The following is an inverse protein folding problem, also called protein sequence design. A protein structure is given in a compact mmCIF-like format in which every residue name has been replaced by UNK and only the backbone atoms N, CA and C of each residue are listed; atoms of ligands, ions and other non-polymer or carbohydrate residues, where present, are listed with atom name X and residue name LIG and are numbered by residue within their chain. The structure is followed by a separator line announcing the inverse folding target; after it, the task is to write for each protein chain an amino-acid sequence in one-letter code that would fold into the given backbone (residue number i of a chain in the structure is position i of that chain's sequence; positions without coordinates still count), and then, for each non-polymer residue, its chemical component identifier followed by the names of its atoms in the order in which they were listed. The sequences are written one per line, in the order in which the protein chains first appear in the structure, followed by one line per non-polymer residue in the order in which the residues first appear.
data_IF_674934078395
#
_entry.id   IF_674934078395
#
_cell.length_a   1.000
_cell.length_b   1.000
_cell.length_c   1.000
_cell.angle_alpha   90.00
_cell.angle_beta   90.00
_cell.angle_gamma   90.00
#
_symmetry.space_group_name_H-M   'P 1'
#
loop_
_entity.id
_entity.type
_entity.pdbx_description
1 polymer ?
#
# COMPACT_ATOMS: atom_id res chain seq x y z
N UNK A 1 10.97 30.52 9.09
CA UNK A 1 10.56 29.95 8.04
C UNK A 1 10.16 28.12 8.30
N UNK A 2 9.14 27.75 8.73
CA UNK A 2 8.87 26.16 7.90
C UNK A 2 9.90 25.01 8.46
N UNK A 3 8.69 24.07 9.51
CA UNK A 3 9.07 22.92 9.40
C UNK A 3 7.83 21.96 10.34
N UNK A 4 6.70 22.23 9.98
CA UNK A 4 5.28 20.81 10.64
C UNK A 4 6.20 20.05 10.15
N UNK A 5 6.81 19.28 10.82
CA UNK A 5 7.05 17.67 10.35
C UNK A 5 5.93 16.68 11.02
N UNK A 6 4.93 16.60 10.36
CA UNK A 6 4.42 15.41 10.96
C UNK A 6 5.03 13.98 11.40
N UNK A 7 4.96 13.79 12.67
CA UNK A 7 5.74 12.63 13.69
C UNK A 7 5.40 11.26 12.57
N UNK A 8 7.33 10.78 12.59
CA UNK A 8 7.15 9.64 12.05
C UNK A 8 6.86 8.73 12.68
N UNK A 9 5.58 7.34 12.04
CA UNK A 9 5.59 6.44 13.55
C UNK A 9 5.83 4.88 12.44
N UNK A 10 5.83 3.97 13.11
CA UNK A 10 6.34 2.45 12.75
C UNK A 10 4.53 2.25 12.61
N UNK A 11 4.70 1.40 11.02
CA UNK A 11 3.62 0.73 10.62
C UNK A 11 3.73 -0.82 10.91
N UNK A 12 2.58 -1.11 11.74
CA UNK A 12 2.00 -2.88 11.97
C UNK A 12 0.87 -3.21 11.31
N UNK A 13 0.69 -4.51 11.57
CA UNK A 13 -0.25 -5.11 11.09
C UNK A 13 -1.71 -4.85 11.12
N UNK A 14 -2.14 -4.58 10.56
CA UNK A 14 -3.81 -3.90 10.47
C UNK A 14 -3.65 -2.43 10.38
N UNK A 15 -2.73 -1.83 9.74
CA UNK A 15 -2.38 -0.49 8.99
C UNK A 15 -3.66 -0.39 7.89
N UNK A 16 -4.03 1.08 7.99
CA UNK A 16 -4.71 1.32 6.79
C UNK A 16 -4.28 2.12 5.61
N UNK A 17 -4.47 1.50 4.74
CA UNK A 17 -4.08 1.65 3.25
C UNK A 17 -4.78 2.41 2.40
N UNK A 18 -3.85 3.27 1.52
CA UNK A 18 -5.08 3.91 0.38
C UNK A 18 -4.23 3.66 -1.01
N UNK A 19 -4.82 3.76 -1.91
CA UNK A 19 -4.42 3.39 -3.05
C UNK A 19 -4.76 4.70 -4.35
N UNK A 20 -4.70 5.64 -4.79
CA UNK A 20 -4.82 6.58 -5.60
C UNK A 20 -5.61 6.43 -6.49
N UNK A 21 -5.85 5.07 -6.55
CA UNK A 21 -6.47 4.23 -8.44
C UNK A 21 -8.01 3.66 -7.69
N UNK A 22 -8.29 3.01 -6.14
CA UNK A 22 -9.18 2.29 -5.69
C UNK A 22 -10.02 3.06 -5.00
N UNK A 23 -11.29 2.89 -5.00
CA UNK A 23 -12.59 3.43 -4.68
C UNK A 23 -12.58 3.03 -2.57
N UNK A 24 -11.93 2.06 -2.20
CA UNK A 24 -11.74 1.81 -1.14
C UNK A 24 -10.35 1.65 -0.64
N UNK A 25 -10.32 1.31 0.75
CA UNK A 25 -9.34 1.27 2.13
C UNK A 25 -8.92 0.02 2.10
N UNK A 26 -7.75 -0.36 2.20
CA UNK A 26 -7.44 -1.69 2.60
C UNK A 26 -6.58 -1.93 3.82
N UNK A 27 -6.05 -3.02 4.18
CA UNK A 27 -5.55 -3.06 5.30
C UNK A 27 -4.28 -4.08 4.99
N UNK A 28 -3.05 -3.67 5.50
CA UNK A 28 -1.93 -4.39 5.30
C UNK A 28 -1.83 -5.40 6.31
N UNK A 29 -1.04 -6.57 6.15
CA UNK A 29 -1.05 -7.74 6.25
C UNK A 29 0.59 -8.29 6.63
N UNK A 30 1.24 -7.52 7.27
CA UNK A 30 3.14 -8.05 7.26
C UNK A 30 3.10 -9.37 7.59
N UNK A 31 4.33 -10.00 6.45
CA UNK A 31 4.94 -11.11 6.64
C UNK A 31 5.42 -11.16 8.97
N UNK A 32 5.26 -12.19 9.34
CA UNK A 32 5.11 -12.28 10.28
C UNK A 32 6.95 -12.23 10.71
N UNK A 33 7.18 -11.09 11.79
CA UNK A 33 8.80 -10.38 11.64
C UNK A 33 9.31 -10.78 12.91
N UNK A 34 10.71 -10.82 13.72
CA UNK A 34 10.76 -10.76 14.95
C UNK A 34 10.55 -9.70 16.01
N UNK A 35 10.38 -8.22 15.32
CA UNK A 35 9.76 -7.26 15.81
C UNK A 35 7.92 -6.79 16.00
N UNK A 36 7.67 -7.07 17.42
CA UNK A 36 6.40 -6.21 17.89
C UNK A 36 5.94 -4.82 18.28
N UNK A 37 4.99 -4.22 17.94
CA UNK A 37 4.92 -3.18 19.09
C UNK A 37 2.91 -3.21 18.77
N UNK A 38 3.00 -2.89 20.75
CA UNK A 38 1.26 -3.70 20.87
C UNK A 38 0.90 -4.85 20.55
N UNK A 39 2.02 -6.01 20.78
CA UNK A 39 1.37 -6.79 20.48
C UNK A 39 0.79 -7.03 18.71
N UNK A 40 1.52 -6.45 18.17
CA UNK A 40 1.14 -6.41 16.63
C UNK A 40 2.71 -6.32 15.48
N UNK A 41 2.72 -7.93 14.99
CA UNK A 41 3.85 -7.30 13.79
C UNK A 41 4.14 -6.28 13.41
N UNK A 42 5.36 -5.38 13.65
CA UNK A 42 5.93 -4.62 12.35
C UNK A 42 6.65 -4.97 11.06
N UNK A 43 6.05 -4.09 10.48
CA UNK A 43 5.83 -4.22 9.35
C UNK A 43 7.35 -3.64 8.55
N UNK A 44 8.01 -4.27 7.85
CA UNK A 44 9.47 -3.23 6.82
C UNK A 44 8.85 -3.30 5.35
N UNK A 45 10.09 -2.62 4.87
CA UNK A 45 9.90 -2.68 2.97
C UNK A 45 9.37 -3.43 2.37
N UNK A 46 9.83 -4.55 3.06
CA UNK A 46 9.74 -6.01 1.94
C UNK A 46 8.38 -6.20 2.07
N UNK A 47 7.22 -6.02 2.96
CA UNK A 47 6.08 -6.33 2.78
C UNK A 47 5.06 -5.81 1.92
N UNK A 48 5.16 -6.08 0.72
CA UNK A 48 4.58 -5.45 -0.51
C UNK A 48 3.81 -6.43 -1.17
N UNK A 49 4.22 -8.06 -1.12
CA UNK A 49 3.44 -8.76 -1.51
C UNK A 49 1.82 -8.90 -2.35
N UNK A 50 1.48 -8.99 -3.59
CA UNK A 50 -0.22 -8.79 -4.02
C UNK A 50 -1.12 -9.65 -2.98
N UNK A 51 -1.91 -9.30 -2.28
CA UNK A 51 -2.80 -10.48 -2.14
C UNK A 51 -2.22 -11.03 -1.03
N UNK A 52 -1.05 -10.83 -0.33
CA UNK A 52 -0.51 -11.49 0.72
C UNK A 52 -0.47 -10.35 2.17
N UNK A 53 0.32 -9.41 1.94
CA UNK A 53 0.66 -8.32 2.15
C UNK A 53 -0.14 -6.92 2.30
N UNK A 54 -0.54 -6.86 0.72
CA UNK A 54 -1.58 -5.40 0.48
C UNK A 54 -2.99 -6.26 0.01
N UNK A 55 -3.35 -6.37 0.37
CA UNK A 55 -4.69 -6.52 -0.06
C UNK A 55 -6.18 -5.41 -1.22
N UNK A 56 -6.67 -6.18 -1.71
CA UNK A 56 -7.76 -5.11 -2.74
C UNK A 56 -8.23 -4.07 -2.33
N UNK A 57 -8.39 -2.77 -3.02
CA UNK A 57 -8.66 -1.60 -2.77
C UNK A 57 -10.43 -1.12 -3.49
N UNK A 58 -10.67 -2.13 -3.42
CA UNK A 58 -12.23 -1.91 -4.17
C UNK A 58 -12.31 -2.57 -5.51
N UNK A 59 -12.92 -1.23 -6.15
CA UNK A 59 -12.64 -0.88 -7.28
C UNK A 59 -11.95 -0.38 -8.43
N UNK A 60 -10.80 -0.36 -8.85
CA UNK A 60 -9.66 0.28 -9.77
C UNK A 60 -10.88 1.12 -10.82
N UNK A 61 -10.19 2.35 -11.18
CA UNK A 61 -10.13 3.09 -11.94
C UNK A 61 -9.45 4.00 -13.16
N UNK A 62 -8.37 2.83 -12.87
CA UNK A 62 -6.91 2.89 -14.05
C UNK A 62 -7.12 1.86 -15.35
N UNK A 63 -6.70 2.73 -16.22
CA UNK A 63 -6.87 2.23 -17.50
C UNK A 63 -5.82 1.81 -17.74
N UNK A 64 -4.74 1.39 -16.98
CA UNK A 64 -4.01 0.56 -17.14
C UNK A 64 -3.77 -0.60 -16.46
N UNK A 65 -4.64 -0.59 -15.99
CA UNK A 65 -5.44 -2.62 -15.24
C UNK A 65 -6.28 -2.41 -16.40
N UNK A 66 -5.75 -3.69 -17.43
CA UNK A 66 -6.47 -4.09 -18.51
C UNK A 66 -7.88 -4.53 -18.96
N UNK A 67 -8.70 -5.08 -17.29
CA UNK A 67 -9.72 -5.62 -16.98
C UNK A 67 -10.31 -4.08 -17.07
N UNK A 68 -10.41 -2.86 -16.98
CA UNK A 68 -10.72 -1.70 -16.91
C UNK A 68 -10.75 -0.99 -17.97
N UNK A 69 -9.60 -1.39 -18.77
CA UNK A 69 -9.60 -0.80 -20.14
C UNK A 69 -10.83 -0.93 -21.25
N UNK A 70 -10.55 -2.62 -21.22
CA UNK A 70 -11.56 -3.80 -21.82
C UNK A 70 -13.33 -3.22 -21.51
N UNK A 71 -13.30 -3.21 -19.96
CA UNK A 71 -14.38 -2.97 -19.69
C UNK A 71 -15.07 -1.23 -20.23
N UNK A 72 -13.98 -0.75 -20.15
CA UNK A 72 -14.37 0.25 -20.50
C UNK A 72 -14.43 0.69 -22.09
N UNK A 73 -13.58 0.11 -22.47
CA UNK A 73 -14.18 -0.32 -24.15
C UNK A 73 -15.23 -0.68 -24.74
N UNK A 74 -15.77 -1.90 -23.85
CA UNK A 74 -16.87 -2.47 -23.63
C UNK A 74 -18.44 -1.39 -23.53
N UNK A 75 -17.82 -0.45 -22.96
CA UNK A 75 -18.83 0.60 -22.45
C UNK A 75 -19.11 1.53 -22.75
N UNK A 76 -18.46 1.82 -24.82
CA UNK A 76 -18.46 2.44 -25.36
C UNK A 76 -17.62 3.86 -25.03
N UNK A 77 -16.86 3.71 -24.11
CA UNK A 77 -16.04 4.61 -23.96
C UNK A 77 -16.11 5.29 -22.35
N UNK A 78 -17.24 4.88 -22.00
CA UNK A 78 -17.48 5.65 -20.32
C UNK A 78 -16.84 5.00 -19.43
N UNK A 79 -16.05 5.46 -18.56
CA UNK A 79 -14.79 4.60 -17.37
C UNK A 79 -15.74 3.58 -16.74
N UNK A 80 -15.80 2.37 -17.08
CA UNK A 80 -16.18 1.24 -15.97
C UNK A 80 -15.35 0.65 -15.49
N UNK A 81 -15.21 0.95 -13.75
CA UNK A 81 -14.73 0.55 -12.96
C UNK A 81 -14.86 -1.05 -12.99
N UNK A 82 -13.75 -1.73 -12.21
CA UNK A 82 -13.41 -2.88 -12.16
C UNK A 82 -13.04 -3.82 -10.59
N UNK A 83 -13.32 -4.82 -10.29
CA UNK A 83 -12.77 -5.22 -8.78
C UNK A 83 -11.12 -5.00 -9.35
N UNK A 84 -10.49 -4.48 -8.02
CA UNK A 84 -9.10 -4.02 -7.73
C UNK A 84 -8.49 -5.59 -7.67
N UNK A 85 -7.11 -5.95 -8.27
CA UNK A 85 -6.56 -6.66 -8.05
C UNK A 85 -5.12 -6.27 -8.52
N UNK A 86 -4.48 -6.02 -6.67
CA UNK A 86 -3.27 -5.28 -7.03
C UNK A 86 -2.19 -5.63 -6.99
N UNK A 87 -1.26 -5.12 -8.30
CA UNK A 87 0.21 -5.65 -9.20
C UNK A 87 1.15 -4.65 -8.48
N UNK A 88 1.85 -4.89 -7.44
CA UNK A 88 2.71 -4.26 -6.88
C UNK A 88 4.42 -5.15 -6.99
N UNK A 89 5.35 -4.35 -8.25
CA UNK A 89 6.38 -5.44 -8.21
C UNK A 89 7.60 -4.38 -7.19
N UNK A 90 7.63 -3.44 -6.42
CA UNK A 90 8.59 -3.14 -6.11
C UNK A 90 8.25 -2.90 -4.60
N UNK A 91 9.79 -2.79 -3.62
CA UNK A 91 9.20 -2.48 -2.30
C UNK A 91 8.68 -1.40 -1.73
N UNK A 92 8.39 -1.08 -0.77
CA UNK A 92 8.07 0.43 0.00
C UNK A 92 9.29 1.00 0.10
N UNK A 93 8.97 2.71 -0.90
CA UNK A 93 9.62 3.88 -0.73
C UNK A 93 9.77 4.48 0.49
N UNK A 94 10.82 4.96 1.00
CA UNK A 94 11.44 5.50 2.21
C UNK A 94 10.83 4.94 3.74
N UNK A 95 11.51 3.99 3.35
CA UNK A 95 11.70 3.12 4.75
C UNK A 95 12.32 4.02 5.56
N UNK A 96 12.84 3.25 6.96
CA UNK A 96 13.53 4.18 8.24
C UNK A 96 14.93 3.89 7.46
N UNK A 97 16.20 4.49 7.76
CA UNK A 97 17.24 4.47 7.52
C UNK A 97 18.46 3.93 8.42
N UNK A 98 17.96 4.04 9.56
CA UNK A 98 18.75 3.30 11.02
C UNK A 98 18.05 2.75 11.54
N UNK A 99 17.11 2.13 11.02
CA UNK A 99 16.12 1.22 11.74
C UNK A 99 16.22 -0.42 10.63
N UNK A 100 16.39 -1.50 10.89
CA UNK A 100 16.27 -2.93 9.86
C UNK A 100 15.17 -3.80 10.87
N UNK A 101 14.24 -4.21 10.38
CA UNK A 101 13.57 -5.58 10.57
C UNK A 101 13.88 -6.56 9.80
N UNK A 102 14.80 -8.40 10.00
CA UNK A 102 14.90 -9.12 9.66
C UNK A 102 15.69 -8.40 7.88
N UNK A 103 16.49 -7.85 8.12
CA UNK A 103 17.35 -7.43 7.03
C UNK A 103 16.89 -5.92 6.06
N UNK A 104 15.90 -5.83 6.54
CA UNK A 104 15.17 -4.65 5.44
C UNK A 104 15.14 -3.74 6.46
N UNK A 105 14.78 -2.35 5.91
CA UNK A 105 14.37 -1.09 6.64
C UNK A 105 12.88 -1.08 7.29
N UNK A 106 12.87 -0.97 8.32
CA UNK A 106 11.48 -0.51 8.88
C UNK A 106 10.53 0.20 8.13
N UNK A 107 9.61 -0.11 7.89
CA UNK A 107 8.16 0.84 7.43
C UNK A 107 7.58 1.66 8.48
N UNK A 108 7.49 3.03 7.78
CA UNK A 108 7.48 4.18 8.14
C UNK A 108 5.76 4.28 7.33
N UNK A 109 4.91 5.43 8.29
CA UNK A 109 3.48 6.12 7.96
C UNK A 109 3.89 6.95 6.38
N UNK A 110 4.95 7.32 6.38
CA UNK A 110 5.29 7.99 5.60
C UNK A 110 6.02 7.28 4.08
N UNK A 111 5.66 6.17 4.21
CA UNK A 111 6.72 4.85 2.95
C UNK A 111 5.29 5.21 2.02
N UNK A 112 5.73 4.57 0.98
CA UNK A 112 4.70 4.36 0.00
C UNK A 112 5.43 3.30 -1.35
N UNK A 113 4.54 2.53 -2.22
CA UNK A 113 4.59 1.99 -3.06
C UNK A 113 3.50 2.25 -4.48
N UNK A 114 4.55 1.34 -5.49
CA UNK A 114 3.53 1.79 -6.70
C UNK A 114 3.07 0.69 -7.33
N UNK A 115 1.65 1.09 -7.20
CA UNK A 115 0.95 -0.42 -8.15
C UNK A 115 1.35 -0.05 -9.78
N UNK A 116 1.13 -1.13 -10.62
CA UNK A 116 1.69 -0.98 -11.95
C UNK A 116 0.16 -0.32 -12.77
N UNK A 117 -0.68 -0.43 -12.06
CA UNK A 117 -1.75 0.35 -12.65
C UNK A 117 -1.95 1.71 -12.32
N UNK A 118 -0.76 2.53 -11.94
CA UNK A 118 -0.79 3.81 -11.89
C UNK A 118 -1.42 4.60 -10.84
N UNK A 119 -1.06 3.20 -9.39
CA UNK A 119 -1.69 3.71 -8.34
C UNK A 119 -0.82 3.87 -7.29
N UNK A 120 -0.61 5.16 -7.13
CA UNK A 120 0.17 5.48 -5.58
C UNK A 120 -0.72 4.65 -4.39
N UNK A 121 0.17 3.68 -3.21
CA UNK A 121 -0.50 3.31 -2.68
C UNK A 121 0.07 3.79 -1.08
N UNK A 122 -0.67 4.22 -0.26
CA UNK A 122 0.01 4.87 1.16
C UNK A 122 -0.54 4.44 2.17
N UNK A 123 0.31 4.93 3.45
CA UNK A 123 -0.26 4.73 4.43
C UNK A 123 -1.65 5.42 5.07
N UNK A 124 -2.42 5.70 5.35
CA UNK A 124 -3.19 6.29 6.36
C UNK A 124 -3.24 6.38 7.62
N UNK A 125 -3.35 5.36 8.21
CA UNK A 125 -3.11 4.90 9.93
C UNK A 125 -2.38 3.35 9.89
N UNK A 126 -1.65 4.00 10.64
CA UNK A 126 -0.20 3.23 10.77
C UNK A 126 -0.74 1.84 11.83
N UNK A 127 -2.05 2.01 11.89
CA UNK A 127 -2.11 0.50 12.70
C UNK A 127 -2.39 0.54 14.33
N UNK A 128 -1.32 1.58 15.01
CA UNK A 128 -0.89 1.59 16.76
C UNK A 128 -2.24 2.36 16.95
#
# INVERSE_FOLDING_TARGET
MNGGGSEQSYVVKGATLKCSQGDKESKLNPTDHSVFIKNKPQANIMDFKPNQNIKPFGKCKSLANPTVAAATAANKGRLKKMPCIPMVTMPWLNGKNDTTIDNAPALLNKSTTMCMWCGKISIKEDGQ
#
